data_IF_410069329571
#
_entry.id   IF_410069329571
#
_cell.length_a   1.000
_cell.length_b   1.000
_cell.length_c   1.000
_cell.angle_alpha   90.00
_cell.angle_beta   90.00
_cell.angle_gamma   90.00
#
_symmetry.space_group_name_H-M   'P 1'
#
loop_
_entity.id
_entity.type
_entity.pdbx_description
1 polymer ?
#
# COMPACT_ATOMS: atom_id res chain seq x y z
N UNK A 1 -12.28 53.98 19.19
CA UNK A 1 -13.14 53.62 20.78
C UNK A 1 -12.33 52.89 21.79
N UNK A 2 -12.22 53.19 22.75
CA UNK A 2 -11.78 52.63 23.80
C UNK A 2 -12.36 52.48 25.12
N UNK A 3 -11.98 51.48 25.85
CA UNK A 3 -12.34 50.83 27.15
C UNK A 3 -13.77 49.46 27.49
N UNK A 4 -13.52 49.34 28.21
CA UNK A 4 -12.73 48.63 29.42
C UNK A 4 -12.75 47.06 29.84
N UNK A 5 -11.12 46.41 30.43
CA UNK A 5 -11.45 45.44 31.34
C UNK A 5 -12.73 45.37 32.44
N UNK A 6 -13.03 44.06 33.09
CA UNK A 6 -13.29 44.06 34.68
C UNK A 6 -13.03 42.51 35.19
N UNK A 7 -11.93 42.62 36.11
CA UNK A 7 -11.06 41.32 36.85
C UNK A 7 -11.88 41.24 38.02
N UNK A 8 -11.22 40.33 38.98
CA UNK A 8 -11.81 39.38 39.93
C UNK A 8 -12.65 38.79 40.11
N UNK A 9 -12.64 37.75 40.88
CA UNK A 9 -11.89 36.98 42.38
C UNK A 9 -11.74 35.41 42.52
N UNK A 10 -10.68 34.84 42.95
CA UNK A 10 -9.98 35.09 44.18
C UNK A 10 -10.53 34.42 45.46
N UNK A 11 -10.66 33.66 46.42
CA UNK A 11 -10.85 32.94 47.45
C UNK A 11 -11.75 31.38 47.76
N UNK A 12 -10.78 30.69 48.54
CA UNK A 12 -9.43 31.01 49.57
C UNK A 12 -9.69 29.13 49.92
N UNK A 13 -8.48 28.91 50.83
CA UNK A 13 -8.62 27.25 51.45
C UNK A 13 -8.59 27.09 53.14
N UNK A 14 -7.96 25.96 53.80
CA UNK A 14 -7.96 25.58 54.92
C UNK A 14 -9.36 24.97 55.66
N UNK A 15 -9.38 23.92 56.32
CA UNK A 15 -8.29 23.34 57.36
C UNK A 15 -8.67 22.69 58.16
N UNK A 16 -8.06 21.45 58.79
CA UNK A 16 -8.44 21.44 60.49
C UNK A 16 -9.26 19.80 60.67
N UNK A 17 -8.11 19.00 61.43
CA UNK A 17 -7.80 18.53 62.65
C UNK A 17 -9.10 18.35 63.50
N UNK A 18 -8.92 17.28 63.94
CA UNK A 18 -9.10 16.71 65.47
C UNK A 18 -8.58 14.70 65.28
N UNK A 19 -8.38 14.20 66.20
CA UNK A 19 -7.49 13.94 67.46
C UNK A 19 -7.50 12.87 68.26
N UNK A 20 -6.24 12.40 69.08
CA UNK A 20 -6.71 11.91 70.20
C UNK A 20 -6.00 10.43 69.53
N UNK A 21 -4.79 9.91 70.81
CA UNK A 21 -4.03 9.48 71.52
C UNK A 21 -4.64 8.43 72.33
N UNK A 22 -3.84 7.52 72.53
CA UNK A 22 -3.69 6.75 73.96
C UNK A 22 -2.53 5.46 73.50
N UNK A 23 -1.93 5.12 74.70
CA UNK A 23 -0.66 4.55 74.84
C UNK A 23 -1.09 3.48 75.58
N UNK A 24 -0.68 2.04 75.48
CA UNK A 24 -0.51 0.63 76.23
C UNK A 24 0.28 -0.48 75.51
N UNK A 25 1.63 -0.41 75.61
CA UNK A 25 2.44 -1.16 76.30
C UNK A 25 2.13 -2.87 76.40
N UNK A 26 3.00 -3.83 76.01
CA UNK A 26 3.82 -4.42 77.14
C UNK A 26 4.73 -5.33 76.17
N UNK A 27 5.20 -6.16 76.78
CA UNK A 27 7.03 -6.73 76.90
C UNK A 27 7.06 -8.10 76.50
N UNK A 28 8.02 -8.58 76.12
CA UNK A 28 8.22 -9.83 76.57
C UNK A 28 8.10 -11.04 74.91
N UNK A 29 9.02 -12.06 74.73
CA UNK A 29 10.08 -12.38 74.99
C UNK A 29 11.04 -13.49 73.79
N UNK A 30 11.81 -13.39 73.09
CA UNK A 30 13.05 -14.57 73.28
C UNK A 30 12.66 -16.14 72.65
N UNK A 31 13.90 -15.98 71.82
CA UNK A 31 14.29 -17.79 71.82
C UNK A 31 13.56 -18.10 70.37
N UNK A 32 14.52 -18.40 69.54
CA UNK A 32 15.52 -19.61 68.76
C UNK A 32 15.04 -21.19 68.37
N UNK A 33 15.41 -21.11 67.25
CA UNK A 33 16.02 -22.81 67.00
C UNK A 33 14.93 -23.21 66.26
N UNK A 34 15.71 -23.37 65.12
CA UNK A 34 15.16 -24.64 64.09
C UNK A 34 14.47 -25.95 64.13
N UNK A 35 13.61 -26.08 63.18
CA UNK A 35 13.61 -27.44 62.50
C UNK A 35 13.02 -27.99 60.92
N UNK A 36 13.77 -28.48 59.94
CA UNK A 36 13.51 -28.90 58.91
C UNK A 36 12.53 -29.65 58.34
N UNK A 37 11.20 -29.55 57.65
CA UNK A 37 10.95 -30.50 56.55
C UNK A 37 10.17 -30.23 55.41
N UNK A 38 10.77 -30.38 54.29
CA UNK A 38 9.88 -31.80 53.35
C UNK A 38 9.44 -31.29 52.13
N UNK A 39 9.49 -31.05 50.82
CA UNK A 39 8.99 -30.85 50.03
C UNK A 39 7.62 -31.05 49.69
N UNK A 40 6.61 -30.24 49.69
CA UNK A 40 5.68 -30.96 48.73
C UNK A 40 5.86 -29.65 47.42
N UNK A 41 5.67 -30.88 46.29
CA UNK A 41 5.65 -29.75 44.53
C UNK A 41 4.32 -28.97 44.42
N UNK A 42 4.72 -28.28 43.32
CA UNK A 42 3.73 -27.73 42.37
C UNK A 42 3.74 -26.15 43.28
N UNK A 43 4.28 -25.35 42.41
CA UNK A 43 3.08 -24.30 41.99
C UNK A 43 4.47 -23.10 41.50
N UNK A 44 5.16 -23.20 40.94
CA UNK A 44 5.94 -22.61 39.79
C UNK A 44 5.52 -22.49 38.67
N UNK A 45 5.43 -22.01 37.71
CA UNK A 45 5.14 -21.55 36.20
C UNK A 45 2.99 -20.93 36.34
N UNK A 46 2.76 -20.18 36.96
CA UNK A 46 1.51 -19.66 36.69
C UNK A 46 1.23 -18.48 36.09
N UNK A 47 2.52 -17.90 36.40
CA UNK A 47 2.31 -16.33 36.29
C UNK A 47 3.97 -15.59 35.36
N UNK A 48 4.68 -16.65 34.82
CA UNK A 48 5.48 -16.18 33.91
C UNK A 48 5.20 -16.70 32.25
N UNK A 49 4.18 -17.58 32.42
CA UNK A 49 3.39 -17.78 31.14
C UNK A 49 2.21 -17.07 30.50
N UNK A 50 1.65 -16.09 31.24
CA UNK A 50 0.83 -15.25 30.69
C UNK A 50 1.54 -13.82 30.47
N UNK A 51 2.73 -13.36 30.66
CA UNK A 51 3.45 -12.62 29.50
C UNK A 51 3.82 -12.75 28.52
N UNK A 52 4.05 -14.20 28.17
CA UNK A 52 4.44 -14.60 26.85
C UNK A 52 3.51 -15.13 25.84
N UNK A 53 2.49 -15.13 26.18
CA UNK A 53 1.34 -15.47 25.08
C UNK A 53 0.75 -13.90 24.81
N UNK A 54 1.42 -12.45 25.49
CA UNK A 54 0.95 -11.15 25.06
C UNK A 54 2.05 -10.70 23.89
N UNK A 55 3.22 -11.28 23.75
CA UNK A 55 3.98 -10.89 22.88
C UNK A 55 3.93 -11.49 21.44
N UNK A 56 2.82 -12.31 21.29
CA UNK A 56 2.70 -12.93 20.12
C UNK A 56 1.64 -12.37 19.27
N UNK A 57 0.90 -11.70 19.34
CA UNK A 57 0.13 -11.07 18.79
C UNK A 57 -0.12 -9.65 18.31
N UNK A 58 1.39 -9.29 17.78
CA UNK A 58 2.08 -8.16 17.12
C UNK A 58 2.39 -8.27 15.71
N UNK A 59 2.81 -9.49 15.51
CA UNK A 59 2.75 -9.80 14.01
C UNK A 59 1.56 -9.84 12.58
N UNK A 60 1.03 -8.86 12.91
CA UNK A 60 -0.02 -8.26 12.50
C UNK A 60 0.95 -8.13 11.01
N UNK A 61 1.26 -9.15 9.83
CA UNK A 61 1.49 -8.49 8.56
C UNK A 61 0.86 -7.77 7.71
N UNK A 62 1.30 -6.57 7.76
CA UNK A 62 0.56 -5.78 6.40
C UNK A 62 0.87 -6.14 5.06
N UNK A 63 -0.36 -6.80 4.88
CA UNK A 63 -0.56 -7.25 3.41
C UNK A 63 -0.91 -5.97 2.45
N UNK A 64 0.36 -6.01 1.06
CA UNK A 64 -0.06 -5.00 0.62
C UNK A 64 -1.07 -5.51 -0.42
N UNK A 65 -2.39 -4.67 -0.61
CA UNK A 65 -3.03 -5.16 -1.26
C UNK A 65 -2.39 -4.49 -2.80
N UNK A 66 -2.31 -5.54 -3.63
CA UNK A 66 -2.18 -5.06 -5.54
C UNK A 66 -3.15 -5.01 -6.11
N UNK A 67 -2.77 -3.81 -6.83
CA UNK A 67 -4.03 -3.36 -8.19
C UNK A 67 -4.36 -4.39 -8.93
N UNK A 68 -4.06 -5.91 -8.68
CA UNK A 68 -4.79 -6.91 -9.44
C UNK A 68 -4.94 -7.34 -8.88
N UNK A 69 -5.51 -7.91 -7.77
CA UNK A 69 -5.33 -8.88 -6.69
C UNK A 69 -7.02 -9.48 -6.92
N UNK A 70 -7.76 -8.40 -7.36
CA UNK A 70 -9.30 -9.38 -7.95
C UNK A 70 -9.39 -9.62 -9.49
N UNK A 71 -8.64 -9.99 -10.29
CA UNK A 71 -8.44 -9.90 -12.02
C UNK A 71 -7.63 -11.35 -11.71
N UNK A 72 -8.17 -11.90 -12.62
CA UNK A 72 -7.29 -13.20 -12.92
C UNK A 72 -6.10 -12.65 -14.32
N UNK A 73 -5.38 -13.69 -14.39
CA UNK A 73 -3.84 -13.07 -14.90
C UNK A 73 -4.60 -14.24 -16.38
N UNK A 74 -4.42 -13.39 -17.54
CA UNK A 74 -4.67 -13.80 -18.92
C UNK A 74 -2.94 -14.59 -19.71
N UNK A 75 -1.61 -13.64 -19.92
CA UNK A 75 -1.27 -13.64 -20.42
C UNK A 75 0.23 -12.99 -19.81
N UNK A 76 0.89 -13.25 -20.36
CA UNK A 76 2.34 -12.42 -19.66
C UNK A 76 3.46 -12.57 -20.75
N UNK A 77 4.56 -11.58 -20.83
CA UNK A 77 5.86 -11.70 -21.98
C UNK A 77 6.52 -10.39 -21.64
N UNK A 78 7.45 -10.10 -22.41
CA UNK A 78 8.40 -9.21 -22.37
C UNK A 78 8.51 -8.27 -23.70
N UNK A 79 8.92 -7.24 -23.21
CA UNK A 79 9.38 -6.39 -24.31
C UNK A 79 10.75 -6.40 -24.71
N UNK A 80 11.59 -6.47 -25.64
CA UNK A 80 12.78 -6.12 -25.93
C UNK A 80 13.23 -5.26 -27.41
N UNK A 81 14.16 -4.33 -26.91
CA UNK A 81 15.04 -3.74 -27.61
C UNK A 81 16.20 -3.91 -28.08
N UNK A 82 16.62 -4.27 -29.27
CA UNK A 82 18.01 -5.43 -29.59
C UNK A 82 17.85 -5.82 -28.67
N UNK A 83 19.50 -6.03 -27.73
CA UNK A 83 19.46 -7.06 -27.22
C UNK A 83 19.44 -7.04 -25.59
N UNK A 84 18.75 -5.54 -25.47
CA UNK A 84 18.10 -5.64 -23.82
C UNK A 84 16.74 -5.90 -23.32
N UNK A 85 16.05 -6.36 -22.68
CA UNK A 85 14.80 -6.47 -22.27
C UNK A 85 14.35 -5.27 -21.01
N UNK A 86 13.13 -4.53 -21.88
CA UNK A 86 13.45 -3.34 -21.28
C UNK A 86 11.68 -3.63 -19.84
N UNK A 87 11.40 -4.42 -20.24
CA UNK A 87 9.81 -4.65 -18.78
C UNK A 87 9.50 -5.97 -19.43
N UNK A 88 8.89 -6.41 -18.01
CA UNK A 88 7.79 -7.57 -18.55
C UNK A 88 6.90 -7.07 -18.93
N UNK A 89 5.66 -7.91 -18.76
CA UNK A 89 4.14 -7.29 -19.09
C UNK A 89 3.65 -8.52 -18.58
N UNK A 90 2.23 -8.05 -17.90
CA UNK A 90 1.27 -8.97 -17.03
C UNK A 90 -0.22 -8.33 -17.62
N UNK A 91 -1.03 -9.14 -18.64
CA UNK A 91 -2.15 -8.88 -18.46
C UNK A 91 -3.58 -9.60 -18.00
N UNK A 92 -4.47 -8.79 -16.87
CA UNK A 92 -5.17 -9.41 -16.82
C UNK A 92 -6.55 -8.93 -16.40
N UNK A 93 -7.46 -9.89 -16.12
CA UNK A 93 -8.78 -9.75 -16.64
C UNK A 93 -10.26 -10.08 -15.38
N UNK A 94 -11.26 -9.60 -15.50
CA UNK A 94 -12.51 -10.80 -15.11
C UNK A 94 -12.67 -11.64 -16.43
N UNK A 95 -13.29 -12.83 -15.48
CA UNK A 95 -14.02 -13.42 -16.92
C UNK A 95 -14.67 -12.52 -17.93
N UNK A 96 -15.48 -12.33 -17.52
CA UNK A 96 -16.43 -11.18 -18.62
C UNK A 96 -15.78 -9.98 -19.73
N UNK A 97 -14.19 -9.92 -19.11
CA UNK A 97 -13.61 -8.77 -19.39
C UNK A 97 -14.13 -7.28 -19.45
N UNK A 98 -14.97 -7.44 -18.12
CA UNK A 98 -15.49 -5.90 -17.81
C UNK A 98 -14.56 -5.62 -17.41
N UNK A 99 -13.66 -5.87 -16.27
CA UNK A 99 -12.55 -5.04 -15.68
C UNK A 99 -11.02 -6.09 -16.68
N UNK A 100 -10.07 -4.90 -16.76
CA UNK A 100 -8.90 -5.40 -17.38
C UNK A 100 -7.83 -4.47 -16.78
N UNK A 101 -6.36 -4.91 -16.13
CA UNK A 101 -5.27 -4.38 -16.28
C UNK A 101 -4.11 -4.52 -16.87
N UNK A 102 -3.27 -3.84 -16.53
CA UNK A 102 -2.13 -4.08 -16.96
C UNK A 102 -0.97 -3.89 -16.77
N UNK A 103 0.09 -4.62 -15.90
CA UNK A 103 1.33 -4.59 -15.03
C UNK A 103 2.06 -4.39 -15.87
N UNK A 104 3.00 -3.47 -15.48
CA UNK A 104 4.71 -3.08 -16.58
C UNK A 104 5.51 -3.55 -15.22
N UNK A 105 6.54 -4.19 -15.16
CA UNK A 105 7.38 -4.24 -14.48
C UNK A 105 8.89 -3.87 -15.44
N UNK A 106 9.39 -2.70 -15.19
CA UNK A 106 10.69 -2.47 -15.72
C UNK A 106 11.94 -2.71 -15.47
N UNK A 107 12.83 -3.35 -16.14
CA UNK A 107 13.91 -3.55 -15.75
C UNK A 107 15.39 -2.57 -16.34
N UNK A 108 14.83 -1.28 -16.51
CA UNK A 108 15.93 -0.50 -16.48
C UNK A 108 15.35 0.95 -16.38
N UNK A 109 16.28 2.05 -15.64
CA UNK A 109 15.73 3.53 -15.87
C UNK A 109 15.10 4.03 -16.73
N UNK A 110 13.74 4.74 -16.94
CA UNK A 110 13.34 5.25 -17.91
C UNK A 110 12.99 6.97 -17.25
N UNK A 111 13.42 8.00 -18.21
CA UNK A 111 12.98 9.42 -17.23
C UNK A 111 11.39 9.35 -17.69
N UNK A 112 10.18 10.17 -16.97
CA UNK A 112 8.94 10.08 -17.11
C UNK A 112 8.44 10.76 -18.53
N UNK A 113 9.41 11.23 -18.75
CA UNK A 113 9.03 12.64 -20.09
C UNK A 113 9.32 11.42 -21.46
N UNK A 114 10.14 10.51 -21.25
CA UNK A 114 10.50 9.54 -22.31
C UNK A 114 9.66 8.64 -22.49
N UNK A 115 9.07 8.43 -21.13
CA UNK A 115 7.74 7.25 -21.24
C UNK A 115 6.44 7.88 -21.73
N UNK A 116 6.21 9.06 -21.21
CA UNK A 116 5.30 9.66 -21.82
C UNK A 116 5.25 10.09 -23.67
N UNK A 117 6.49 9.94 -24.23
CA UNK A 117 6.60 10.75 -25.53
C UNK A 117 6.84 9.27 -26.22
N UNK A 118 7.12 8.19 -25.85
CA UNK A 118 7.09 6.87 -26.13
C UNK A 118 5.51 6.29 -26.46
N UNK A 119 4.97 6.81 -25.23
CA UNK A 119 3.41 6.24 -25.31
C UNK A 119 2.60 7.03 -26.53
N UNK A 120 3.27 8.26 -26.83
CA UNK A 120 2.48 9.16 -27.72
C UNK A 120 2.88 8.48 -29.15
N UNK A 121 4.22 8.21 -29.09
CA UNK A 121 4.46 8.01 -30.28
C UNK A 121 3.62 6.51 -31.11
N UNK A 122 3.67 5.36 -30.15
CA UNK A 122 2.76 4.47 -29.89
C UNK A 122 1.19 4.57 -30.66
N UNK A 123 0.83 6.03 -30.26
CA UNK A 123 -0.85 5.96 -30.33
C UNK A 123 -0.74 6.41 -31.70
N UNK A 124 0.44 7.54 -32.37
CA UNK A 124 0.42 8.19 -33.28
C UNK A 124 0.64 6.88 -34.43
N UNK A 125 1.32 5.56 -34.49
CA UNK A 125 1.09 4.71 -34.84
C UNK A 125 -0.25 3.53 -35.32
N UNK A 126 -0.83 3.86 -33.78
CA UNK A 126 -2.54 3.32 -33.82
C UNK A 126 -3.21 4.23 -35.16
N UNK A 127 -2.90 5.34 -34.80
CA UNK A 127 -3.68 6.31 -35.79
C UNK A 127 -4.71 7.23 -34.91
N UNK A 128 -4.66 7.37 -33.35
CA UNK A 128 -5.15 7.64 -32.38
C UNK A 128 -4.77 9.26 -33.26
N UNK A 129 -6.24 10.56 -32.84
CA UNK A 129 -6.50 11.79 -33.57
C UNK A 129 -5.18 12.36 -32.03
N UNK A 130 -4.66 13.22 -33.07
CA UNK A 130 -3.45 14.74 -32.34
C UNK A 130 -4.82 15.14 -31.02
N UNK A 131 -5.87 15.42 -31.46
CA UNK A 131 -6.48 16.12 -30.00
C UNK A 131 -6.76 15.31 -28.95
N UNK A 132 -7.01 14.00 -29.58
CA UNK A 132 -7.22 12.36 -28.40
C UNK A 132 -5.69 12.85 -27.23
N UNK A 133 -4.78 12.17 -28.46
CA UNK A 133 -3.20 12.34 -28.09
C UNK A 133 -2.89 13.51 -26.85
N UNK A 134 -3.32 14.65 -27.28
CA UNK A 134 -2.84 15.60 -26.57
C UNK A 134 -3.73 16.11 -25.17
N UNK A 135 -5.05 15.59 -25.11
CA UNK A 135 -5.78 15.29 -23.84
C UNK A 135 -5.45 14.71 -23.20
N UNK A 136 -4.80 13.12 -23.25
CA UNK A 136 -4.31 12.37 -22.55
C UNK A 136 -3.01 12.07 -22.01
N UNK A 137 -2.58 12.80 -22.69
CA UNK A 137 -0.81 13.12 -22.48
C UNK A 137 -0.86 14.42 -21.12
N UNK A 138 -1.30 15.31 -21.30
CA UNK A 138 -1.40 16.21 -19.81
C UNK A 138 -1.32 15.61 -18.84
N UNK A 139 -2.67 14.49 -18.24
CA UNK A 139 -2.60 13.65 -17.29
C UNK A 139 -1.13 13.21 -16.64
N UNK A 140 -0.83 12.42 -18.14
CA UNK A 140 0.15 11.10 -17.78
C UNK A 140 1.32 11.89 -17.30
N UNK A 141 1.85 13.30 -18.41
CA UNK A 141 3.00 13.96 -17.61
C UNK A 141 2.65 14.54 -16.56
N UNK A 142 1.47 14.75 -15.74
CA UNK A 142 1.51 15.12 -14.38
C UNK A 142 1.63 13.95 -13.23
N UNK A 143 1.39 12.97 -13.66
CA UNK A 143 1.13 11.77 -12.62
C UNK A 143 2.46 10.29 -13.01
N UNK A 144 2.62 10.97 -13.88
CA UNK A 144 4.06 9.56 -13.64
C UNK A 144 5.32 10.10 -13.04
N UNK A 145 5.74 9.06 -12.68
CA UNK A 145 7.33 9.69 -12.09
C UNK A 145 8.50 8.72 -13.28
N UNK A 146 9.36 9.30 -12.85
CA UNK A 146 10.58 7.88 -13.24
C UNK A 146 10.60 6.83 -13.03
N UNK A 147 11.12 6.03 -14.08
CA UNK A 147 10.86 4.46 -13.52
C UNK A 147 12.55 3.91 -12.89
N UNK A 148 12.69 3.46 -12.16
CA UNK A 148 13.87 2.42 -12.09
C UNK A 148 13.89 1.30 -12.40
N UNK A 149 14.86 0.28 -12.13
CA UNK A 149 14.71 -1.35 -12.51
C UNK A 149 14.52 -1.50 -11.29
N UNK A 150 13.31 -2.84 -11.28
CA UNK A 150 12.43 -3.01 -10.71
C UNK A 150 11.03 -2.67 -10.49
N UNK A 151 10.67 -1.27 -10.80
CA UNK A 151 9.88 -0.78 -10.32
C UNK A 151 8.63 -0.81 -11.29
N UNK A 152 7.16 -0.61 -10.96
CA UNK A 152 6.06 -1.46 -10.89
C UNK A 152 5.30 -0.23 -11.81
N UNK A 153 4.46 -0.01 -12.88
CA UNK A 153 3.68 0.73 -13.80
C UNK A 153 2.43 0.18 -14.21
N UNK A 154 1.27 -0.09 -12.87
CA UNK A 154 0.58 -0.71 -13.62
C UNK A 154 -0.92 0.09 -14.05
N UNK A 155 -2.11 0.12 -14.88
CA UNK A 155 -3.08 0.44 -15.53
C UNK A 155 -4.33 -0.44 -14.75
N UNK A 156 -5.29 -0.21 -13.90
CA UNK A 156 -6.81 -0.66 -14.32
C UNK A 156 -7.90 -0.04 -14.70
N UNK A 157 -8.10 -0.50 -15.27
CA UNK A 157 -9.80 0.18 -16.41
C UNK A 157 -10.82 -0.71 -15.77
N UNK A 158 -11.73 0.00 -14.71
CA UNK A 158 -12.80 -0.38 -14.31
C UNK A 158 -14.12 -0.75 -15.24
N UNK A 159 -14.62 -1.35 -15.18
CA UNK A 159 -15.90 -1.73 -15.80
C UNK A 159 -16.34 0.10 -16.27
N UNK A 160 -16.93 1.00 -15.33
CA UNK A 160 -17.32 2.21 -15.91
C UNK A 160 -15.98 2.89 -17.03
N UNK A 161 -14.65 2.07 -17.54
CA UNK A 161 -13.76 2.31 -18.41
C UNK A 161 -13.23 4.06 -17.47
N UNK A 162 -13.17 4.00 -16.39
CA UNK A 162 -12.70 5.08 -15.68
C UNK A 162 -11.15 3.64 -15.47
N UNK A 163 -10.08 4.50 -15.68
CA UNK A 163 -8.57 4.21 -15.57
C UNK A 163 -7.97 4.69 -13.97
N UNK A 164 -7.48 3.97 -13.35
CA UNK A 164 -7.00 3.92 -12.28
C UNK A 164 -5.10 3.63 -12.36
N UNK A 165 -4.23 4.31 -12.36
CA UNK A 165 -2.68 4.16 -12.25
C UNK A 165 -1.93 4.07 -10.92
N UNK A 166 -1.54 2.99 -10.79
CA UNK A 166 -0.80 2.46 -10.02
C UNK A 166 1.06 2.29 -10.08
N UNK A 167 1.55 3.30 -9.31
CA UNK A 167 3.19 2.88 -8.92
C UNK A 167 3.84 1.82 -8.30
N UNK A 168 4.60 1.13 -8.07
CA UNK A 168 5.09 0.35 -6.21
C UNK A 168 3.87 0.14 -6.18
N UNK A 169 2.89 -0.07 -6.70
CA UNK A 169 1.35 -0.87 -5.46
C UNK A 169 0.78 0.32 -5.40
N UNK A 170 1.01 1.55 -5.29
CA UNK A 170 0.79 3.19 -4.79
C UNK A 170 0.04 3.69 -5.79
N UNK A 171 -1.61 3.89 -5.21
CA UNK A 171 -2.07 5.02 -6.81
C UNK A 171 -1.39 6.23 -7.24
N UNK A 172 -1.29 6.25 -8.02
CA UNK A 172 -0.73 7.94 -8.77
C UNK A 172 -1.53 8.63 -9.26
N UNK A 173 -2.75 8.25 -10.16
CA UNK A 173 -4.20 8.97 -10.43
C UNK A 173 -4.81 8.26 -11.21
N UNK A 174 -6.02 9.28 -12.02
CA UNK A 174 -7.39 8.49 -12.60
C UNK A 174 -7.27 9.76 -13.93
N UNK A 175 -7.95 8.59 -14.78
CA UNK A 175 -8.65 9.12 -16.22
C UNK A 175 -9.65 9.25 -16.30
N UNK A 176 -10.51 9.84 -16.06
CA UNK A 176 -12.35 9.48 -16.41
C UNK A 176 -12.44 9.56 -18.01
N UNK A 177 -11.47 9.64 -18.28
CA UNK A 177 -12.07 9.87 -19.85
C UNK A 177 -12.34 8.25 -20.45
N UNK A 178 -13.06 7.87 -20.57
CA UNK A 178 -13.85 6.88 -20.91
C UNK A 178 -13.17 5.80 -22.22
N UNK A 179 -12.57 6.45 -22.96
CA UNK A 179 -11.73 6.14 -24.45
C UNK A 179 -10.50 5.61 -23.86
N UNK A 180 -10.06 6.68 -22.92
CA UNK A 180 -8.61 6.50 -22.39
C UNK A 180 -8.30 4.68 -22.60
N UNK A 181 -8.55 4.41 -21.54
CA UNK A 181 -8.29 3.16 -20.75
C UNK A 181 -8.24 1.88 -22.35
N UNK A 182 -9.07 1.64 -22.88
CA UNK A 182 -9.02 1.27 -23.96
C UNK A 182 -7.65 1.42 -25.10
N UNK A 183 -7.23 2.82 -25.19
CA UNK A 183 -6.28 3.53 -26.13
C UNK A 183 -5.24 3.20 -26.02
N UNK A 184 -4.54 3.31 -24.38
CA UNK A 184 -3.72 3.22 -23.82
C UNK A 184 -3.43 1.56 -23.79
N UNK A 185 -4.82 0.08 -23.25
CA UNK A 185 -4.16 -0.98 -23.52
C UNK A 185 -4.03 -1.66 -24.98
N UNK A 186 -4.62 -0.70 -25.98
CA UNK A 186 -4.55 -1.05 -27.41
C UNK A 186 -2.96 -0.86 -27.86
N UNK A 187 -1.72 0.31 -26.90
CA UNK A 187 -0.69 -0.09 -27.53
C UNK A 187 -0.08 -1.45 -27.39
N UNK A 188 -0.25 -2.38 -26.68
CA UNK A 188 -0.06 -3.75 -26.58
C UNK A 188 -0.97 -4.74 -26.82
N UNK A 189 -2.37 -5.01 -26.59
CA UNK A 189 -3.66 -5.69 -27.27
C UNK A 189 -4.19 -5.47 -28.78
N UNK A 190 -3.76 -4.06 -29.23
CA UNK A 190 -4.32 -3.85 -30.91
C UNK A 190 -3.78 -4.90 -31.84
N UNK A 191 -4.63 -5.38 -32.91
CA UNK A 191 -4.12 -6.13 -33.78
C UNK A 191 -3.21 -5.29 -34.63
N UNK A 192 -3.05 -4.02 -34.28
CA UNK A 192 -2.31 -3.17 -34.99
C UNK A 192 -1.13 -1.95 -34.54
N UNK A 193 -0.94 -3.70 -33.06
CA UNK A 193 0.61 -3.01 -32.27
C UNK A 193 1.86 -3.29 -33.00
N UNK A 194 2.75 -2.34 -32.74
CA UNK A 194 4.10 -2.46 -32.62
C UNK A 194 4.97 -3.68 -32.66
N UNK A 195 3.89 -4.68 -31.53
CA UNK A 195 4.67 -5.99 -31.04
C UNK A 195 3.51 -7.19 -31.10
N UNK A 196 3.42 -7.37 -31.88
CA UNK A 196 2.41 -8.34 -32.28
C UNK A 196 2.96 -10.17 -31.77
N UNK A 197 4.22 -10.11 -31.44
CA UNK A 197 4.70 -11.16 -30.85
C UNK A 197 4.02 -10.88 -29.33
N UNK A 198 4.57 -10.27 -28.71
CA UNK A 198 4.43 -9.71 -27.16
C UNK A 198 2.74 -9.47 -26.57
N UNK A 199 1.82 -9.05 -28.06
CA UNK A 199 0.45 -8.98 -28.02
C UNK A 199 -0.26 -10.66 -27.59
N UNK A 200 0.48 -11.86 -28.80
CA UNK A 200 -0.21 -12.80 -28.96
C UNK A 200 0.41 -13.62 -26.91
N UNK A 201 1.20 -13.34 -26.23
CA UNK A 201 1.94 -13.63 -25.18
C UNK A 201 0.92 -13.18 -24.51
N UNK A 202 0.47 -11.92 -23.98
CA UNK A 202 -0.41 -11.20 -23.04
C UNK A 202 -1.96 -11.96 -23.58
N UNK A 203 -2.24 -11.84 -24.62
CA UNK A 203 -3.62 -12.83 -24.84
C UNK A 203 -3.64 -13.92 -24.89
N UNK A 204 -2.62 -14.52 -24.35
CA UNK A 204 -2.25 -16.17 -24.57
C UNK A 204 -2.52 -17.23 -25.41
N UNK A 205 -2.40 -16.65 -26.73
CA UNK A 205 -2.79 -16.67 -27.82
C UNK A 205 -1.26 -17.78 -28.75
N UNK A 206 -0.35 -18.19 -27.67
CA UNK A 206 0.76 -18.94 -28.14
C UNK A 206 0.32 -20.11 -27.72
N UNK A 207 -0.30 -21.41 -28.49
CA UNK A 207 0.11 -22.44 -27.76
C UNK A 207 0.72 -23.36 -28.70
#
# INVERSE_FOLDING_TARGET
>A
MAFPRNPAQAFKPESDCIRARTQSNDRTHTSFHIQTSKQRTTKLFSFITLSLIFAALLFTGNAKASAVDDLNKRGQGEMSYLFWTLYSAEFYTTPTNSERALKLEYYRSIDSKDLVDATKDQWNKLGYSKNNIQRWLKPLYAMWPNVEEGSTLTIHVAEDNVSRFYFDEQPIGIIQDKQFGEAFLAIWLSENTSEPGLRKQLLGLNK
#
